data_IF_494338278539
#
_entry.id   IF_494338278539
#
_cell.length_a   1.000
_cell.length_b   1.000
_cell.length_c   1.000
_cell.angle_alpha   90.00
_cell.angle_beta   90.00
_cell.angle_gamma   90.00
#
_symmetry.space_group_name_H-M   'P 1'
#
loop_
_entity.id
_entity.type
_entity.pdbx_description
1 polymer ?
#
# COMPACT_ATOMS: atom_id res chain seq x y z
N UNK A 1 4.87 25.26 -21.34
CA UNK A 1 5.45 25.31 -21.91
C UNK A 1 4.30 26.27 -23.04
N UNK A 2 5.18 26.25 -24.42
CA UNK A 2 4.86 26.89 -25.70
C UNK A 2 3.51 26.39 -26.50
N UNK A 3 3.13 24.67 -25.38
CA UNK A 3 2.22 23.70 -25.91
C UNK A 3 0.88 23.89 -24.98
N UNK A 4 1.09 24.07 -24.08
CA UNK A 4 -0.38 24.36 -22.87
C UNK A 4 -0.20 22.89 -21.76
N UNK A 5 0.92 22.17 -22.02
CA UNK A 5 1.03 20.98 -20.89
C UNK A 5 0.92 21.26 -19.78
N UNK A 6 0.02 20.37 -19.05
CA UNK A 6 0.15 20.14 -17.67
C UNK A 6 0.84 19.02 -17.08
N UNK A 7 1.64 19.17 -15.85
CA UNK A 7 2.71 18.24 -15.24
C UNK A 7 2.19 18.76 -13.98
N UNK A 8 1.34 18.32 -13.49
CA UNK A 8 1.05 18.31 -11.75
C UNK A 8 0.94 17.12 -10.93
N UNK A 9 1.26 17.03 -9.33
CA UNK A 9 0.70 16.36 -8.33
C UNK A 9 -0.35 17.14 -7.65
N UNK A 10 -1.49 16.09 -7.48
CA UNK A 10 -2.32 16.59 -6.81
C UNK A 10 -3.23 15.47 -5.67
N UNK A 11 -3.28 15.75 -3.84
CA UNK A 11 -3.68 15.10 -3.31
C UNK A 11 -5.08 14.14 -3.55
N UNK A 12 -5.28 13.16 -3.44
CA UNK A 12 -6.68 12.65 -3.83
C UNK A 12 -7.47 12.36 -2.45
N UNK A 13 -8.26 12.70 -2.35
CA UNK A 13 -9.28 13.16 -0.62
C UNK A 13 -9.70 11.94 -0.71
N UNK A 14 -10.53 11.43 0.68
CA UNK A 14 -11.00 10.11 0.87
C UNK A 14 -12.11 9.73 -0.11
N UNK A 15 -12.93 10.71 -0.58
CA UNK A 15 -14.19 10.80 -1.20
C UNK A 15 -13.62 10.57 -2.39
N UNK A 16 -13.00 10.50 -3.27
CA UNK A 16 -12.92 10.84 -4.40
C UNK A 16 -12.81 8.92 -5.17
N UNK A 17 -13.35 8.34 -6.07
CA UNK A 17 -13.40 7.74 -6.44
C UNK A 17 -11.97 6.42 -6.63
N UNK A 18 -11.27 7.52 -6.92
CA UNK A 18 -9.64 6.89 -6.79
C UNK A 18 -9.32 6.36 -5.64
N UNK A 19 -9.34 6.68 -5.08
CA UNK A 19 -8.79 6.44 -3.33
C UNK A 19 -10.40 5.10 -2.67
N UNK A 20 -11.24 5.43 -3.30
CA UNK A 20 -12.09 4.21 -2.62
C UNK A 20 -11.78 2.97 -3.80
N UNK A 21 -11.12 3.27 -4.69
CA UNK A 21 -10.81 1.66 -5.32
C UNK A 21 -9.52 1.51 -4.84
N UNK A 22 -8.38 2.37 -4.51
CA UNK A 22 -7.76 1.57 -3.71
C UNK A 22 -7.50 1.25 -2.35
N UNK A 23 -8.79 1.71 -1.44
CA UNK A 23 -8.91 1.22 -0.17
C UNK A 23 -10.00 0.18 -0.61
N UNK A 24 -10.54 -0.45 -1.56
CA UNK A 24 -11.53 -1.52 -1.66
C UNK A 24 -10.30 -2.73 -2.19
N UNK A 25 -9.69 -2.31 -2.61
CA UNK A 25 -8.48 -3.46 -3.51
C UNK A 25 -7.65 -3.83 -2.34
N UNK A 26 -7.16 -2.96 -0.96
CA UNK A 26 -6.35 -3.65 -0.10
C UNK A 26 -6.67 -3.98 0.87
N UNK A 27 -8.70 -3.45 1.18
CA UNK A 27 -9.20 -4.33 2.03
C UNK A 27 -9.64 -5.50 1.58
N UNK A 28 -10.11 -5.83 0.66
CA UNK A 28 -10.17 -7.24 -0.05
C UNK A 28 -8.99 -8.20 -0.11
N UNK A 29 -7.55 -7.40 -0.51
CA UNK A 29 -6.76 -8.61 0.00
C UNK A 29 -6.16 -9.01 1.27
N UNK A 30 -6.73 -7.58 2.03
CA UNK A 30 -6.08 -7.89 3.65
C UNK A 30 -7.22 -9.05 4.09
N UNK A 31 -8.36 -8.94 3.96
CA UNK A 31 -9.52 -10.04 4.01
C UNK A 31 -8.57 -11.68 3.80
N UNK A 32 -8.78 -11.30 2.42
CA UNK A 32 -7.81 -12.64 1.70
C UNK A 32 -6.62 -13.00 2.36
N UNK A 33 -5.72 -12.11 2.64
CA UNK A 33 -4.65 -12.72 4.05
C UNK A 33 -4.87 -13.10 5.03
N UNK A 34 -5.76 -12.67 5.84
CA UNK A 34 -6.16 -13.26 7.00
C UNK A 34 -6.73 -14.23 6.76
N UNK A 35 -7.31 -14.76 5.95
CA UNK A 35 -8.42 -16.07 5.38
C UNK A 35 -6.94 -17.12 5.13
N UNK A 36 -6.46 -16.82 4.64
CA UNK A 36 -5.27 -17.71 4.49
C UNK A 36 -4.30 -18.06 5.48
N UNK A 37 -4.65 -17.09 6.49
CA UNK A 37 -3.96 -17.55 7.62
C UNK A 37 -4.82 -18.25 9.42
N UNK A 38 -5.79 -18.70 8.38
CA UNK A 38 -6.97 -18.81 9.19
C UNK A 38 -7.31 -17.91 10.20
N UNK A 39 -7.05 -16.20 10.25
CA UNK A 39 -7.18 -15.47 11.24
C UNK A 39 -8.67 -14.57 11.28
N UNK A 40 -9.12 -15.19 10.54
CA UNK A 40 -10.77 -14.45 9.81
C UNK A 40 -11.88 -15.54 9.87
N UNK A 41 -12.50 -15.84 11.27
CA UNK A 41 -13.80 -16.72 11.62
C UNK A 41 -14.85 -16.36 10.80
N UNK A 42 -15.31 -14.95 9.84
CA UNK A 42 -16.31 -14.73 8.66
C UNK A 42 -16.10 -15.66 7.64
N UNK A 43 -16.99 -15.80 6.44
CA UNK A 43 -17.71 -16.16 5.77
C UNK A 43 -18.43 -15.23 4.68
N UNK A 44 -17.92 -14.02 5.59
CA UNK A 44 -18.23 -13.00 4.58
C UNK A 44 -17.46 -12.85 3.21
N UNK A 45 -18.04 -11.54 2.40
CA UNK A 45 -17.30 -12.02 0.81
C UNK A 45 -16.37 -11.03 0.99
N UNK A 46 -15.45 -11.08 0.56
CA UNK A 46 -13.70 -10.24 1.17
C UNK A 46 -13.87 -9.25 0.21
N UNK A 47 -14.98 -8.53 -0.67
CA UNK A 47 -15.14 -7.79 -1.82
C UNK A 47 -15.89 -6.33 -0.93
N UNK A 48 -16.60 -7.04 0.37
CA UNK A 48 -17.31 -6.30 0.50
C UNK A 48 -16.02 -5.19 1.47
N UNK A 49 -14.81 -5.61 2.35
CA UNK A 49 -14.57 -5.08 3.31
C UNK A 49 -13.56 -4.00 2.53
N UNK A 50 -13.12 -2.97 2.57
CA UNK A 50 -12.27 -1.61 2.36
C UNK A 50 -11.98 -1.38 3.55
N UNK A 51 -10.43 -0.44 3.25
CA UNK A 51 -10.39 0.17 4.47
C UNK A 51 -10.73 1.58 4.86
N UNK A 52 -11.41 2.32 5.72
CA UNK A 52 -11.72 3.56 6.04
C UNK A 52 -11.22 4.63 6.15
N UNK A 53 -9.96 4.71 6.04
CA UNK A 53 -8.52 5.26 5.42
C UNK A 53 -7.39 4.74 4.94
N UNK A 54 -6.39 5.21 4.88
CA UNK A 54 -4.59 4.56 4.53
C UNK A 54 -3.92 4.97 6.04
N UNK A 55 -3.65 3.84 5.91
CA UNK A 55 -2.85 4.04 7.00
C UNK A 55 -2.14 5.18 7.61
N UNK A 56 -1.80 5.18 9.11
CA UNK A 56 -1.49 6.85 9.35
C UNK A 56 0.11 7.11 8.71
N UNK A 57 0.22 8.24 7.91
CA UNK A 57 1.05 8.98 7.54
C UNK A 57 0.74 8.89 5.87
N UNK A 58 0.01 7.90 5.71
CA UNK A 58 -0.13 7.39 4.25
C UNK A 58 -0.85 8.51 3.79
N UNK A 59 -0.65 8.77 2.44
CA UNK A 59 -1.40 9.75 1.46
C UNK A 59 -1.75 8.96 -0.18
N UNK A 60 -2.50 9.09 -0.71
CA UNK A 60 -3.02 8.87 -2.50
C UNK A 60 -3.24 10.67 -2.88
N UNK A 61 -1.61 10.69 -4.33
CA UNK A 61 -1.72 11.49 -5.26
C UNK A 61 -1.96 10.94 -6.39
N UNK A 62 -2.64 11.60 -7.20
CA UNK A 62 -2.63 11.65 -8.61
C UNK A 62 -1.80 12.56 -9.49
N UNK A 63 -0.38 12.15 -10.52
CA UNK A 63 0.06 12.65 -11.10
C UNK A 63 -0.93 13.04 -12.23
N UNK A 64 -0.72 14.17 -12.71
CA UNK A 64 -1.59 14.18 -14.28
C UNK A 64 -0.31 14.78 -15.28
N UNK A 65 -0.26 14.55 -16.34
CA UNK A 65 0.96 15.26 -17.46
C UNK A 65 0.15 15.00 -18.35
N UNK A 66 0.41 15.68 -19.61
CA UNK A 66 -0.04 16.23 -21.06
C UNK A 66 -1.03 17.27 -21.31
N UNK A 67 -1.84 17.04 -22.13
CA UNK A 67 -3.08 17.65 -22.39
C UNK A 67 -3.74 17.87 -21.52
N UNK A 68 -4.28 19.06 -21.03
CA UNK A 68 -5.21 19.94 -20.14
C UNK A 68 -6.41 19.23 -19.81
N UNK A 69 -7.35 18.58 -21.31
CA UNK A 69 -8.58 18.87 -21.04
C UNK A 69 -8.25 16.86 -21.60
N UNK A 70 -7.60 16.32 -21.66
CA UNK A 70 -7.29 14.97 -21.76
C UNK A 70 -5.67 14.45 -21.18
N UNK A 71 -5.75 14.86 -19.41
CA UNK A 71 -4.53 14.37 -18.80
C UNK A 71 -4.32 12.93 -18.90
N UNK A 72 -3.33 12.20 -19.11
CA UNK A 72 -2.57 11.52 -18.50
C UNK A 72 -2.96 11.16 -17.03
N UNK A 73 -3.43 10.49 -16.44
CA UNK A 73 -3.51 10.10 -14.82
C UNK A 73 -2.77 9.19 -14.48
N UNK A 74 -1.74 9.28 -13.63
CA UNK A 74 -1.14 7.99 -12.72
C UNK A 74 -1.58 8.06 -11.02
N UNK A 75 -1.42 7.14 -10.40
CA UNK A 75 -1.81 7.60 -8.95
C UNK A 75 -0.81 7.10 -8.31
N UNK A 76 -0.15 7.50 -7.17
CA UNK A 76 0.74 7.19 -6.35
C UNK A 76 0.67 7.38 -4.53
N UNK A 77 0.78 5.79 -4.32
CA UNK A 77 0.80 6.19 -2.12
C UNK A 77 1.86 6.08 -1.72
N UNK A 78 2.39 7.56 -0.97
CA UNK A 78 3.42 7.67 -0.79
C UNK A 78 2.89 7.73 1.07
N UNK A 79 4.41 7.85 1.88
CA UNK A 79 3.97 7.25 3.56
C UNK A 79 4.96 6.46 4.04
N UNK A 80 5.73 5.28 2.92
CA UNK A 80 6.48 4.58 3.15
C UNK A 80 7.60 5.23 3.88
N UNK A 81 8.21 4.87 5.06
CA UNK A 81 9.70 5.03 5.68
C UNK A 81 10.77 5.21 4.83
N UNK A 82 10.64 3.82 3.89
CA UNK A 82 11.71 2.71 3.51
C UNK A 82 11.73 3.93 2.02
N UNK A 83 10.84 4.86 1.72
CA UNK A 83 11.78 5.82 0.89
C UNK A 83 10.89 5.77 -0.56
N UNK A 84 9.90 5.28 -0.86
CA UNK A 84 9.31 4.39 -2.37
C UNK A 84 7.65 4.96 -2.51
N UNK A 85 7.28 5.64 -3.52
CA UNK A 85 5.68 5.81 -3.98
C UNK A 85 5.61 4.73 -4.52
N UNK A 86 4.10 3.73 -4.04
CA UNK A 86 3.75 2.71 -4.75
C UNK A 86 2.85 3.08 -5.81
N UNK A 87 3.07 2.47 -7.00
CA UNK A 87 2.23 3.14 -8.25
C UNK A 87 0.73 2.36 -8.38
N UNK A 88 0.89 0.94 -7.43
CA UNK A 88 -0.78 0.29 -8.16
C UNK A 88 -1.12 -0.06 -6.17
N UNK A 89 -2.13 -0.67 -6.06
CA UNK A 89 -2.88 -1.27 -4.69
C UNK A 89 -2.02 -2.42 -4.43
N UNK A 90 -1.61 -3.35 -5.97
CA UNK A 90 -1.01 -4.95 -5.71
C UNK A 90 0.34 -4.67 -5.74
N UNK A 91 1.44 -3.37 -5.57
CA UNK A 91 2.52 -3.17 -5.32
C UNK A 91 2.58 -2.95 -3.67
N UNK A 92 0.96 -2.38 -2.92
CA UNK A 92 1.56 -1.98 -1.72
C UNK A 92 0.92 -3.24 -0.68
N UNK A 93 0.09 -4.46 -1.32
CA UNK A 93 -0.56 -5.56 -0.54
C UNK A 93 0.48 -6.00 0.21
N UNK A 94 1.95 -6.97 0.08
CA UNK A 94 2.47 -7.17 0.93
C UNK A 94 3.07 -6.27 1.69
N UNK A 95 2.98 -4.74 1.39
CA UNK A 95 3.01 -3.68 3.02
C UNK A 95 2.51 -3.42 3.53
N UNK A 96 1.03 -3.47 3.20
CA UNK A 96 -0.14 -3.22 4.53
C UNK A 96 -0.29 -4.70 5.36
N UNK A 97 -0.48 -5.54 4.55
CA UNK A 97 -0.33 -7.03 5.62
C UNK A 97 0.51 -7.16 6.37
N UNK A 98 1.73 -6.66 6.50
CA UNK A 98 3.09 -6.08 7.29
C UNK A 98 3.11 -5.05 8.10
N UNK A 99 2.16 -4.02 8.08
CA UNK A 99 1.72 -2.53 8.57
C UNK A 99 0.34 -3.15 9.88
N UNK A 100 -0.47 -4.10 8.88
CA UNK A 100 -0.89 -4.62 9.49
C UNK A 100 -0.93 -5.21 11.10
N UNK A 101 0.12 -6.21 10.61
CA UNK A 101 0.16 -6.86 11.93
C UNK A 101 1.19 -6.55 12.57
N UNK A 102 2.11 -5.64 11.78
CA UNK A 102 3.21 -4.65 12.88
C UNK A 102 2.48 -4.04 14.13
N UNK A 103 1.68 -3.16 13.39
CA UNK A 103 0.80 -1.93 14.24
C UNK A 103 -0.55 -2.31 15.34
N UNK A 104 -0.67 -3.21 14.79
CA UNK A 104 -2.05 -3.74 15.84
C UNK A 104 -1.95 -4.05 16.49
N UNK A 105 -2.54 -4.48 17.83
CA UNK A 105 -2.66 -4.77 19.20
C UNK A 105 -3.24 -5.91 19.78
N UNK A 106 -3.24 -6.50 18.62
CA UNK A 106 -3.83 -7.87 18.58
C UNK A 106 -2.63 -9.48 19.73
N UNK A 107 -3.27 -10.06 20.38
CA UNK A 107 -2.84 -11.02 20.71
C UNK A 107 -2.29 -12.20 19.12
N UNK A 108 -3.64 -12.38 18.58
CA UNK A 108 -3.13 -13.26 17.61
C UNK A 108 -2.37 -12.66 16.53
N UNK A 109 -1.54 -11.50 16.34
CA UNK A 109 -0.50 -11.29 15.55
C UNK A 109 0.83 -11.31 16.77
N UNK A 110 0.39 -11.67 18.05
CA UNK A 110 1.82 -11.67 18.53
C UNK A 110 2.87 -12.83 18.52
N UNK A 111 2.34 -14.06 17.98
CA UNK A 111 2.62 -15.35 17.55
C UNK A 111 3.20 -14.91 16.28
N UNK A 112 2.75 -14.01 14.93
CA UNK A 112 3.10 -14.14 14.08
C UNK A 112 4.31 -13.11 14.18
N UNK A 113 4.52 -11.96 14.61
CA UNK A 113 5.19 -11.04 14.55
C UNK A 113 6.61 -12.13 15.46
N UNK A 114 6.61 -12.76 16.17
CA UNK A 114 7.24 -13.21 17.08
C UNK A 114 8.51 -14.60 15.97
N UNK A 115 7.60 -14.96 15.25
CA UNK A 115 8.59 -15.77 14.05
C UNK A 115 9.59 -14.78 13.43
N UNK A 116 11.10 -15.39 13.10
CA UNK A 116 11.73 -14.89 12.77
C UNK A 116 11.94 -14.15 11.63
N UNK A 117 10.53 -14.61 10.65
CA UNK A 117 10.52 -14.83 9.47
C UNK A 117 9.58 -13.65 9.06
N UNK A 118 9.04 -12.61 10.01
CA UNK A 118 7.70 -12.00 9.54
C UNK A 118 8.33 -10.86 9.48
N UNK A 119 9.56 -10.54 8.29
CA UNK A 119 9.09 -9.15 7.36
C UNK A 119 8.56 -8.86 6.20
N UNK A 120 8.80 -7.59 6.02
CA UNK A 120 8.13 -6.88 4.92
C UNK A 120 8.47 -7.85 3.41
N UNK A 121 7.89 -8.06 2.51
CA UNK A 121 8.26 -8.71 1.33
C UNK A 121 7.66 -8.11 0.40
N UNK A 122 7.10 -7.06 0.73
CA UNK A 122 7.21 -5.75 -0.55
C UNK A 122 8.47 -5.48 -1.11
N UNK A 123 8.46 -5.49 -2.72
CA UNK A 123 9.72 -4.99 -3.53
C UNK A 123 10.53 -4.06 -3.26
N UNK A 124 10.08 -2.82 -2.25
CA UNK A 124 10.69 -1.83 -1.55
C UNK A 124 11.50 -1.91 -0.35
N UNK A 125 10.68 -2.75 0.37
CA UNK A 125 11.14 -3.19 1.52
C UNK A 125 12.50 -4.45 1.64
N UNK A 126 12.26 -5.41 0.17
CA UNK A 126 13.20 -6.34 0.25
C UNK A 126 14.42 -6.03 -0.83
N UNK A 127 14.01 -5.14 -1.24
CA UNK A 127 15.15 -4.31 -2.25
C UNK A 127 16.54 -3.49 -1.04
N UNK A 128 15.92 -3.01 -0.11
CA UNK A 128 16.53 -2.39 0.87
C UNK A 128 17.54 -3.58 1.67
N UNK A 129 16.59 -4.65 1.68
CA UNK A 129 17.39 -5.76 2.40
C UNK A 129 18.26 -6.17 2.41
N UNK A 130 18.47 -6.56 0.32
CA UNK A 130 19.75 -7.10 -0.47
C UNK A 130 20.56 -6.13 -0.41
N UNK A 131 20.33 -5.17 -0.28
CA UNK A 131 21.46 -3.44 0.05
C UNK A 131 22.44 -3.42 0.87
N UNK A 132 21.72 -4.07 2.25
CA UNK A 132 22.25 -3.42 3.31
C UNK A 132 23.13 -4.95 3.78
N UNK A 133 22.33 -6.18 3.56
CA UNK A 133 23.40 -7.59 3.03
C UNK A 133 24.99 -7.11 2.38
N UNK A 134 24.87 -7.34 1.46
CA UNK A 134 26.05 -6.28 0.33
C UNK A 134 27.19 -5.65 1.37
N UNK A 135 26.55 -4.51 1.88
CA UNK A 135 27.49 -3.63 2.29
C UNK A 135 28.07 -3.76 3.75
N UNK A 136 27.33 -5.04 4.23
CA UNK A 136 28.18 -5.21 5.88
C UNK A 136 29.42 -6.80 5.15
N UNK A 137 29.35 -7.01 3.52
CA UNK A 137 30.32 -8.60 3.54
C UNK A 137 31.01 -7.79 2.89
N UNK A 138 31.86 -6.53 3.12
CA UNK A 138 32.54 -5.75 2.57
C UNK A 138 33.23 -4.85 3.63
#
# INVERSE_FOLDING_TARGET
>A
DDRGEIDYMAKITVEKPRSLYWRKKIGAFLTHYLKSMDLSREDRNPLAYHLAHFPSNYRLYEHRTGNPHDPTIHTYLYGSRNGYRFRSPEEFYPHAAWLMITSAKLSVFEEVRQSIQYECECRYCEKKRIKRVRMQSL
#
